data_IF_656621137272
#
_entry.id   IF_656621137272
#
_cell.length_a   1.000
_cell.length_b   1.000
_cell.length_c   1.000
_cell.angle_alpha   90.00
_cell.angle_beta   90.00
_cell.angle_gamma   90.00
#
_symmetry.space_group_name_H-M   'P 1'
#
loop_
_entity.id
_entity.type
_entity.pdbx_description
1 polymer ?
#
# COMPACT_ATOMS: atom_id res chain seq x y z
N UNK A 1 2.82 24.70 13.00
CA UNK A 1 2.43 24.32 11.26
C UNK A 1 1.66 23.09 11.06
N UNK A 2 0.55 23.53 10.84
CA UNK A 2 -0.36 22.04 10.04
C UNK A 2 -0.01 21.68 9.00
N UNK A 3 0.92 20.49 8.80
CA UNK A 3 1.36 19.70 7.36
C UNK A 3 0.19 19.22 6.71
N UNK A 4 -0.58 19.89 5.67
CA UNK A 4 -1.38 19.43 5.08
C UNK A 4 -0.76 17.90 3.97
N UNK A 5 -1.77 16.93 4.88
CA UNK A 5 -1.23 15.64 3.97
C UNK A 5 -1.88 15.83 2.67
N UNK A 6 -0.63 15.60 1.30
CA UNK A 6 -1.29 15.49 -0.02
C UNK A 6 -1.23 13.86 -0.41
N UNK A 7 -2.60 13.13 -0.82
CA UNK A 7 -2.07 12.20 -1.76
C UNK A 7 -0.85 11.90 -2.68
N UNK A 8 -0.49 10.59 -2.99
CA UNK A 8 0.92 10.00 -3.46
C UNK A 8 0.16 8.51 -3.81
N UNK A 9 0.46 8.27 -5.17
CA UNK A 9 0.67 6.86 -5.17
C UNK A 9 1.72 6.55 -5.04
N UNK A 10 2.08 5.35 -4.94
CA UNK A 10 3.29 4.38 -5.18
C UNK A 10 3.91 3.31 -5.51
N UNK A 11 4.70 2.67 -5.87
CA UNK A 11 5.02 1.32 -5.76
C UNK A 11 5.62 0.94 -5.00
N UNK A 12 5.81 -0.49 -4.03
CA UNK A 12 6.28 -0.43 -3.20
C UNK A 12 6.68 -2.33 -3.42
N UNK A 13 7.92 -2.83 -2.97
CA UNK A 13 8.02 -4.21 -3.69
C UNK A 13 8.04 -4.79 -2.13
N UNK A 14 7.44 -6.07 -2.69
CA UNK A 14 7.30 -6.78 -0.91
C UNK A 14 7.04 -7.80 -1.43
N UNK A 15 7.78 -8.59 -0.43
CA UNK A 15 7.63 -10.21 -0.74
C UNK A 15 6.20 -10.95 0.42
N UNK A 16 6.26 -11.87 0.11
CA UNK A 16 4.52 -12.25 1.12
C UNK A 16 5.22 -14.09 1.44
N UNK A 17 4.15 -14.28 2.49
CA UNK A 17 4.68 -15.64 2.78
C UNK A 17 3.56 -16.07 2.76
N UNK A 18 3.33 -17.18 2.00
CA UNK A 18 1.34 -17.73 1.75
C UNK A 18 1.55 -18.80 1.70
N UNK A 19 0.44 -20.03 2.10
CA UNK A 19 0.33 -21.39 2.35
C UNK A 19 0.00 -21.42 0.69
N UNK A 20 0.15 -22.58 0.25
CA UNK A 20 -0.01 -22.99 -1.21
C UNK A 20 -1.41 -22.95 -1.67
N UNK A 21 -2.65 -22.92 -0.77
CA UNK A 21 -4.12 -22.32 -1.37
C UNK A 21 -4.02 -20.82 -1.05
N UNK A 22 -3.19 -20.10 -0.83
CA UNK A 22 -3.98 -19.05 -0.60
C UNK A 22 -2.96 -18.11 -1.69
N UNK A 23 -1.80 -18.74 -2.05
CA UNK A 23 -1.00 -18.57 -3.37
C UNK A 23 -2.30 -18.46 -4.84
N UNK A 24 -2.83 -20.20 -4.57
CA UNK A 24 -3.91 -19.95 -5.59
C UNK A 24 -4.67 -19.68 -5.63
N UNK A 25 -4.91 -19.26 -4.24
CA UNK A 25 -6.84 -17.95 -4.37
C UNK A 25 -5.95 -17.00 -4.80
N UNK A 26 -5.36 -16.01 -4.57
CA UNK A 26 -4.14 -14.93 -5.25
C UNK A 26 -4.23 -15.15 -6.36
N UNK A 27 -3.68 -16.48 -7.60
CA UNK A 27 -3.38 -16.40 -8.81
C UNK A 27 -4.92 -16.51 -9.48
N UNK A 28 -5.47 -17.75 -8.76
CA UNK A 28 -6.96 -17.95 -9.67
C UNK A 28 -8.15 -17.63 -9.22
N UNK A 29 -8.10 -17.12 -8.56
CA UNK A 29 -9.47 -16.72 -7.23
C UNK A 29 -9.94 -15.38 -8.21
N UNK A 30 -11.35 -15.42 -7.65
CA UNK A 30 -12.05 -14.18 -7.94
C UNK A 30 -12.06 -13.05 -7.22
N UNK A 31 -12.60 -11.85 -7.34
CA UNK A 31 -12.14 -10.52 -6.84
C UNK A 31 -12.37 -10.31 -5.43
N UNK A 32 -12.78 -11.02 -4.95
CA UNK A 32 -13.60 -11.35 -3.37
C UNK A 32 -12.36 -12.34 -3.04
N UNK A 33 -12.25 -13.49 -3.20
CA UNK A 33 -11.16 -14.43 -3.03
C UNK A 33 -9.80 -13.75 -2.44
N UNK A 34 -9.50 -13.34 -4.19
CA UNK A 34 -8.28 -12.77 -3.64
C UNK A 34 -8.34 -11.68 -3.14
N UNK A 35 -9.05 -10.67 -2.45
CA UNK A 35 -8.82 -9.29 -1.58
C UNK A 35 -9.28 -10.10 -0.29
N UNK A 36 -9.92 -11.26 -0.08
CA UNK A 36 -9.86 -11.47 1.33
C UNK A 36 -8.56 -12.27 1.34
N UNK A 37 -7.63 -13.11 0.51
CA UNK A 37 -6.75 -14.04 0.92
C UNK A 37 -5.87 -12.81 1.33
N UNK A 38 -5.49 -11.53 0.57
CA UNK A 38 -4.58 -10.73 0.47
C UNK A 38 -4.83 -10.12 2.09
N UNK A 39 -5.95 -9.35 2.39
CA UNK A 39 -6.24 -8.89 3.71
C UNK A 39 -6.11 -9.38 4.99
N UNK A 40 -5.77 -11.20 5.07
CA UNK A 40 -5.52 -11.69 5.96
C UNK A 40 -4.00 -11.79 6.04
N UNK A 41 -3.45 -11.99 4.91
CA UNK A 41 -1.82 -11.71 5.14
C UNK A 41 -1.01 -10.40 5.39
N UNK A 42 -1.78 -9.01 5.38
CA UNK A 42 -1.46 -7.84 5.68
C UNK A 42 -1.58 -8.18 7.21
N UNK A 43 -2.96 -8.65 7.64
CA UNK A 43 -3.27 -8.10 8.97
C UNK A 43 -2.37 -9.54 9.80
N UNK A 44 -1.95 -10.52 9.68
CA UNK A 44 -1.12 -11.69 10.08
C UNK A 44 0.17 -10.58 9.92
N UNK A 45 0.91 -10.18 9.01
CA UNK A 45 2.19 -9.43 9.09
C UNK A 45 3.29 -10.06 8.36
N UNK A 46 2.11 -11.00 7.15
CA UNK A 46 3.53 -12.23 6.23
C UNK A 46 4.14 -11.37 5.44
N UNK A 47 4.20 -9.88 5.84
CA UNK A 47 4.97 -9.45 4.55
C UNK A 47 5.96 -8.62 5.20
N UNK A 48 6.66 -8.30 3.67
CA UNK A 48 8.36 -8.12 4.26
C UNK A 48 8.56 -7.07 2.83
N UNK A 49 9.17 -6.08 3.48
CA UNK A 49 9.60 -5.14 2.51
C UNK A 49 11.19 -5.05 2.18
N UNK A 50 11.30 -5.81 0.98
CA UNK A 50 12.16 -5.99 0.18
C UNK A 50 12.63 -5.89 -1.08
N UNK A 51 11.56 -5.47 -1.96
CA UNK A 51 11.58 -5.20 -3.49
C UNK A 51 11.56 -3.15 -3.67
N UNK A 52 12.22 -3.35 -5.26
CA UNK A 52 11.80 -2.13 -5.88
C UNK A 52 10.84 -1.12 -5.74
N UNK A 53 11.16 0.37 -4.86
CA UNK A 53 9.96 0.88 -3.98
C UNK A 53 10.14 1.91 -4.92
N UNK A 54 9.15 2.80 -5.68
CA UNK A 54 9.53 4.25 -6.11
C UNK A 54 8.11 4.43 -6.27
N UNK A 55 8.47 6.39 -6.63
CA UNK A 55 7.28 6.99 -7.66
C UNK A 55 7.62 6.88 -8.51
N UNK A 56 6.35 6.24 -9.35
CA UNK A 56 6.67 6.78 -10.91
C UNK A 56 6.30 7.56 -11.83
N UNK A 57 7.18 7.66 -12.86
CA UNK A 57 7.68 9.11 -13.29
C UNK A 57 6.21 9.77 -13.79
N UNK A 58 5.40 8.97 -14.00
CA UNK A 58 3.42 9.85 -14.57
C UNK A 58 3.23 10.10 -13.47
N UNK A 59 2.81 9.79 -12.23
CA UNK A 59 2.44 9.79 -10.85
C UNK A 59 3.38 11.71 -10.32
N UNK A 60 4.66 11.37 -10.68
CA UNK A 60 5.72 12.88 -10.15
C UNK A 60 5.19 13.79 -11.40
N UNK A 61 4.59 13.08 -12.44
CA UNK A 61 4.30 14.74 -13.46
C UNK A 61 2.90 14.96 -13.11
N UNK A 62 2.02 14.05 -12.67
CA UNK A 62 0.40 14.37 -12.58
C UNK A 62 0.80 15.34 -11.52
N UNK A 63 1.56 15.23 -10.27
CA UNK A 63 1.71 15.97 -8.91
C UNK A 63 1.90 17.08 -9.40
N UNK A 64 2.91 17.03 -10.21
CA UNK A 64 3.22 18.13 -10.58
C UNK A 64 2.72 19.66 -11.14
N UNK A 65 1.67 18.91 -12.24
CA UNK A 65 0.53 19.81 -12.70
C UNK A 65 -0.18 20.36 -11.70
N UNK A 66 -0.84 19.36 -10.76
CA UNK A 66 -1.85 19.19 -9.82
C UNK A 66 -1.15 20.68 -8.58
N UNK A 67 -0.57 20.65 -7.70
CA UNK A 67 0.57 21.48 -7.14
C UNK A 67 1.03 22.58 -7.90
N UNK A 68 1.63 22.32 -8.90
CA UNK A 68 2.53 23.61 -9.81
C UNK A 68 3.62 23.72 -9.32
N UNK A 69 4.29 22.33 -9.02
CA UNK A 69 5.74 21.78 -8.40
C UNK A 69 6.65 21.22 -9.63
N UNK A 70 7.62 21.15 -9.53
CA UNK A 70 8.72 20.93 -10.56
C UNK A 70 9.50 19.85 -10.04
N UNK A 71 9.25 18.79 -9.68
CA UNK A 71 10.13 17.56 -9.50
C UNK A 71 10.76 17.01 -10.71
N UNK A 72 11.75 16.14 -10.41
CA UNK A 72 12.48 15.26 -11.68
C UNK A 72 11.43 14.39 -12.45
N UNK A 73 10.74 14.52 -13.82
CA UNK A 73 10.24 13.13 -14.27
C UNK A 73 10.55 11.62 -14.69
N UNK A 74 11.63 11.99 -13.96
CA UNK A 74 12.40 10.20 -13.64
C UNK A 74 11.89 9.50 -12.38
N UNK A 75 11.38 8.54 -12.09
CA UNK A 75 11.29 7.74 -11.58
C UNK A 75 12.08 7.43 -10.19
N UNK A 76 11.15 7.51 -8.97
CA UNK A 76 12.09 8.02 -7.50
C UNK A 76 12.21 6.85 -6.49
N UNK A 77 13.43 6.70 -6.18
CA UNK A 77 13.37 5.50 -5.52
C UNK A 77 12.93 5.99 -3.97
N UNK A 78 12.63 5.20 -3.41
CA UNK A 78 11.76 5.36 -1.93
C UNK A 78 12.48 5.10 -0.91
N UNK A 79 14.26 4.52 -1.42
CA UNK A 79 15.15 4.25 -0.34
C UNK A 79 14.60 3.04 0.83
N UNK A 80 14.06 2.28 0.47
CA UNK A 80 12.92 1.65 1.54
C UNK A 80 14.24 0.29 2.05
N UNK A 81 15.21 0.48 1.60
CA UNK A 81 16.57 -0.15 2.79
C UNK A 81 16.14 0.11 4.28
N UNK A 82 15.99 1.21 4.63
CA UNK A 82 15.76 1.39 6.07
C UNK A 82 14.87 0.36 6.58
N UNK A 83 14.36 -0.17 6.01
CA UNK A 83 12.66 -1.08 5.92
C UNK A 83 12.88 -2.48 5.91
N UNK A 84 14.39 -2.77 5.25
CA UNK A 84 14.77 -4.82 5.57
C UNK A 84 14.38 -5.19 6.57
N UNK A 85 13.99 -6.33 6.57
CA UNK A 85 14.11 -7.06 7.66
C UNK A 85 12.69 -6.75 8.82
N UNK A 86 11.93 -5.55 8.59
CA UNK A 86 10.35 -4.95 9.13
C UNK A 86 9.14 -5.67 8.43
N UNK A 87 8.18 -5.63 8.88
CA UNK A 87 7.21 -6.44 8.52
C UNK A 87 5.60 -5.65 8.19
N UNK A 88 4.92 -5.40 7.18
CA UNK A 88 4.12 -4.41 6.94
C UNK A 88 2.92 -4.87 7.62
N UNK A 89 2.05 -4.45 8.18
CA UNK A 89 0.20 -4.47 8.80
C UNK A 89 -0.48 -3.73 8.63
N UNK A 90 -1.38 -4.26 8.37
CA UNK A 90 -2.64 -3.08 8.40
C UNK A 90 -3.09 -3.50 9.38
N UNK A 91 -3.18 -2.14 10.09
CA UNK A 91 -3.96 -2.13 11.37
C UNK A 91 -5.43 -1.31 10.73
N UNK A 92 -6.59 -2.43 11.37
CA UNK A 92 -7.72 -1.66 10.74
C UNK A 92 -7.79 -0.64 11.56
N UNK A 93 -8.24 0.39 10.76
CA UNK A 93 -9.15 1.69 11.46
C UNK A 93 -10.19 1.46 12.36
N UNK A 94 -10.48 0.96 13.12
CA UNK A 94 -11.74 1.53 14.32
C UNK A 94 -12.33 2.87 13.48
N UNK A 95 -13.05 2.25 12.34
CA UNK A 95 -13.70 3.17 12.28
C UNK A 95 -14.96 3.25 13.11
N UNK A 96 -15.35 3.92 13.88
CA UNK A 96 -15.91 4.59 14.61
C UNK A 96 -16.92 4.70 13.84
N UNK A 97 -18.17 4.33 13.29
CA UNK A 97 -19.30 4.39 12.85
C UNK A 97 -20.09 4.94 14.10
N UNK A 98 -20.41 5.68 14.08
CA UNK A 98 -21.58 5.97 15.27
C UNK A 98 -23.03 5.91 14.40
N UNK A 99 -23.39 4.27 14.70
CA UNK A 99 -24.62 4.05 15.12
C UNK A 99 -25.22 4.71 15.31
N UNK A 100 -25.96 6.30 14.44
CA UNK A 100 -27.13 7.34 15.09
C UNK A 100 -28.02 6.61 15.98
N UNK A 101 -28.74 6.60 16.43
CA UNK A 101 -29.96 6.58 17.49
C UNK A 101 -30.78 6.73 16.38
N UNK A 102 -31.57 5.50 15.98
CA UNK A 102 -33.07 5.19 15.55
C UNK A 102 -33.91 5.49 16.52
N UNK A 103 -34.40 6.84 16.75
CA UNK A 103 -35.44 7.09 17.52
C UNK A 103 -36.69 7.06 16.81
#
# INVERSE_FOLDING_TARGET
MNQECRPLWVRLGISIQATPMEIENLMCGNSQTKATTISKIFSEGRVQIDGDSYIPSNVIAEYNLEYGTNYSREEMDLETGTLDGKSLRVAGKLLNRNRGDAR
#
